data_IF_175791487197
#
_entry.id   IF_175791487197
#
_cell.length_a   1.000
_cell.length_b   1.000
_cell.length_c   1.000
_cell.angle_alpha   90.00
_cell.angle_beta   90.00
_cell.angle_gamma   90.00
#
_symmetry.space_group_name_H-M   'P 1'
#
loop_
_entity.id
_entity.type
_entity.pdbx_description
1 polymer ?
#
# COMPACT_ATOMS: atom_id res chain seq x y z
N UNK A 1 6.30 1.95 16.88
CA UNK A 1 5.23 3.66 16.73
C UNK A 1 6.31 4.56 18.06
N UNK A 2 6.40 5.42 17.78
CA UNK A 2 7.28 6.30 18.86
C UNK A 2 6.63 7.77 18.93
N UNK A 3 6.80 8.10 20.64
CA UNK A 3 5.63 9.39 21.01
C UNK A 3 6.92 10.58 21.58
N UNK A 4 6.57 11.96 21.08
CA UNK A 4 7.22 12.75 21.13
C UNK A 4 6.91 13.37 23.09
N UNK A 5 6.35 12.72 23.50
CA UNK A 5 6.06 13.19 25.24
C UNK A 5 6.15 11.32 26.11
N UNK A 6 6.80 12.00 27.07
CA UNK A 6 7.05 10.32 28.13
C UNK A 6 6.00 9.93 28.88
N UNK A 7 5.61 8.76 28.71
CA UNK A 7 4.65 7.96 29.16
C UNK A 7 4.61 8.06 30.96
N UNK A 8 3.47 8.70 31.66
CA UNK A 8 3.47 8.69 32.92
C UNK A 8 1.88 7.34 33.54
N UNK A 9 1.68 6.80 32.51
CA UNK A 9 0.62 5.40 32.88
C UNK A 9 1.21 5.22 31.68
N UNK A 10 1.03 3.50 31.65
CA UNK A 10 1.24 2.33 31.25
C UNK A 10 0.22 1.10 31.32
N UNK A 11 -0.68 0.18 30.16
CA UNK A 11 -1.29 -0.77 30.77
C UNK A 11 -1.08 -1.73 29.44
N UNK A 12 -0.93 -2.99 29.86
CA UNK A 12 -1.06 -3.79 28.77
C UNK A 12 -3.14 -4.65 28.64
N UNK A 13 -3.21 -4.77 27.57
CA UNK A 13 -4.97 -5.56 27.47
C UNK A 13 -4.71 -6.86 26.63
N UNK A 14 -5.33 -7.65 27.17
CA UNK A 14 -4.87 -9.06 27.19
C UNK A 14 -7.05 -9.34 26.95
N UNK A 15 -8.14 -9.31 26.16
CA UNK A 15 -8.93 -9.22 25.66
C UNK A 15 -9.85 -8.08 26.93
N UNK A 16 -10.63 -8.36 27.78
CA UNK A 16 -11.13 -7.78 28.65
C UNK A 16 -10.49 -7.13 30.05
N UNK A 17 -9.29 -7.53 29.83
CA UNK A 17 -8.27 -7.33 31.25
C UNK A 17 -7.64 -6.24 30.83
N UNK A 18 -7.32 -5.82 31.85
CA UNK A 18 -6.62 -4.03 32.04
C UNK A 18 -5.23 -4.55 32.74
N UNK A 19 -4.13 -4.79 32.79
CA UNK A 19 -3.17 -5.22 33.58
C UNK A 19 -2.09 -3.41 33.76
N UNK A 20 -2.42 -2.55 34.40
CA UNK A 20 -1.83 -1.26 35.11
C UNK A 20 -0.34 -1.90 34.74
N UNK A 21 0.81 -0.75 34.67
CA UNK A 21 1.96 -0.98 34.39
C UNK A 21 2.27 -2.17 33.43
N UNK A 22 1.42 -2.99 33.22
CA UNK A 22 2.14 -4.25 31.91
C UNK A 22 2.30 -3.71 30.55
N UNK A 23 3.54 -3.98 29.97
CA UNK A 23 4.47 -3.67 29.01
C UNK A 23 4.48 -4.95 27.70
N UNK A 24 3.70 -5.82 27.90
CA UNK A 24 3.58 -6.70 26.85
C UNK A 24 2.35 -7.40 26.91
N UNK A 25 1.85 -7.93 25.97
CA UNK A 25 0.35 -8.46 25.79
C UNK A 25 0.32 -9.81 24.54
N UNK A 26 0.07 -10.54 24.62
CA UNK A 26 -0.25 -11.79 24.01
C UNK A 26 -1.15 -12.46 23.88
N UNK A 27 -2.24 -11.99 23.04
CA UNK A 27 -3.65 -12.47 23.03
C UNK A 27 -4.00 -12.07 21.98
N UNK A 28 -5.38 -13.14 21.64
CA UNK A 28 -5.85 -12.80 20.24
C UNK A 28 -6.97 -11.40 20.18
N UNK A 29 -6.75 -10.91 21.39
CA UNK A 29 -7.45 -9.35 21.04
C UNK A 29 -6.45 -8.24 22.00
N UNK A 30 -4.84 -8.35 21.97
CA UNK A 30 -4.18 -7.71 22.68
C UNK A 30 -4.52 -6.02 22.37
N UNK A 31 -4.01 -5.43 23.19
CA UNK A 31 -4.10 -3.59 23.51
C UNK A 31 -2.92 -2.88 24.37
N UNK A 32 -3.14 -1.89 24.16
CA UNK A 32 -1.86 -1.21 24.77
C UNK A 32 -2.51 0.06 25.14
N UNK A 33 -2.67 0.72 26.24
CA UNK A 33 -3.13 2.03 27.23
C UNK A 33 -1.76 2.48 27.30
N UNK A 34 -1.08 3.90 26.72
CA UNK A 34 -0.32 4.87 27.47
C UNK A 34 -1.09 6.11 27.52
N UNK A 35 -0.44 6.60 28.89
CA UNK A 35 -0.88 8.00 29.41
C UNK A 35 0.16 9.07 29.93
N UNK A 36 -0.54 10.07 29.92
CA UNK A 36 0.65 11.35 30.17
C UNK A 36 -0.50 12.32 30.36
N UNK A 37 0.01 13.54 31.22
CA UNK A 37 -0.77 14.69 31.56
C UNK A 37 -0.61 16.04 30.86
N UNK A 38 -1.63 16.79 30.08
CA UNK A 38 -1.70 17.77 28.95
C UNK A 38 -2.08 18.56 29.62
N UNK A 39 -1.52 20.20 29.32
CA UNK A 39 -1.78 21.60 28.90
C UNK A 39 -2.60 21.59 27.91
N UNK A 40 -3.77 22.72 28.21
CA UNK A 40 -4.61 23.12 27.56
C UNK A 40 -4.22 23.82 26.06
N UNK A 41 -4.24 23.05 24.46
CA UNK A 41 -3.72 23.19 23.53
C UNK A 41 -2.08 22.67 23.53
N UNK A 42 -1.64 21.36 24.48
CA UNK A 42 -0.40 20.86 23.97
C UNK A 42 -0.86 19.36 22.84
N UNK A 43 0.18 19.61 22.45
CA UNK A 43 -0.36 18.52 20.69
C UNK A 43 0.97 17.66 21.46
N UNK A 44 0.42 16.24 21.21
CA UNK A 44 1.59 14.89 21.08
C UNK A 44 1.06 14.52 19.93
N UNK A 45 2.49 14.24 19.29
CA UNK A 45 2.88 13.23 18.28
C UNK A 45 2.91 12.30 18.31
N UNK A 46 2.64 11.36 17.16
CA UNK A 46 3.00 9.44 17.45
C UNK A 46 3.39 8.88 15.70
N UNK A 47 4.36 8.84 15.94
CA UNK A 47 5.05 8.36 14.26
C UNK A 47 4.51 7.03 14.53
N UNK A 48 4.21 6.33 13.53
CA UNK A 48 3.71 4.91 13.21
C UNK A 48 4.41 4.65 11.60
N UNK A 49 4.45 3.37 12.03
CA UNK A 49 5.15 2.39 10.71
C UNK A 49 4.96 1.04 11.26
N UNK A 50 4.40 0.29 9.89
CA UNK A 50 4.34 -1.01 10.21
C UNK A 50 5.10 -1.89 8.92
N UNK A 51 5.29 -3.50 8.99
CA UNK A 51 5.89 -4.14 7.74
C UNK A 51 5.14 -5.10 7.88
N UNK A 52 4.89 -6.34 6.83
CA UNK A 52 4.51 -7.35 6.72
C UNK A 52 5.61 -8.58 6.61
N UNK A 53 6.74 -7.79 6.81
CA UNK A 53 8.52 -8.58 6.55
C UNK A 53 8.96 -8.70 8.54
N UNK A 54 9.00 -8.04 9.18
CA UNK A 54 9.47 -7.88 10.21
C UNK A 54 9.47 -6.60 11.26
N UNK A 55 9.66 -6.72 12.51
CA UNK A 55 9.21 -5.56 13.56
C UNK A 55 10.67 -4.61 13.33
N UNK A 56 11.89 -5.20 12.51
CA UNK A 56 13.12 -3.98 12.11
C UNK A 56 12.90 -3.91 10.67
N UNK A 57 11.96 -4.44 9.83
CA UNK A 57 11.82 -3.66 8.70
C UNK A 57 10.63 -2.52 8.95
N UNK A 58 9.60 -2.93 10.19
CA UNK A 58 8.74 -1.48 10.40
C UNK A 58 9.70 -0.18 11.12
N UNK A 59 10.93 -0.55 11.73
CA UNK A 59 11.65 0.83 11.99
C UNK A 59 11.93 1.01 11.32
N UNK A 60 13.02 0.67 9.79
CA UNK A 60 13.33 1.20 8.74
C UNK A 60 12.37 2.05 7.98
N UNK A 61 11.14 1.24 7.68
CA UNK A 61 9.92 2.13 7.63
C UNK A 61 10.00 3.49 7.76
N UNK A 62 9.21 3.20 9.29
CA UNK A 62 9.50 4.59 10.09
C UNK A 62 10.67 5.67 9.45
N UNK A 63 11.49 5.04 9.12
CA UNK A 63 12.38 6.44 8.92
C UNK A 63 12.59 7.15 7.56
N UNK A 64 10.91 6.74 7.17
CA UNK A 64 10.24 7.95 5.92
C UNK A 64 9.62 8.46 6.77
N UNK A 65 9.40 8.78 8.21
CA UNK A 65 8.96 9.91 8.73
C UNK A 65 10.22 10.87 9.12
N UNK A 66 11.13 10.67 9.79
CA UNK A 66 12.53 10.77 10.22
C UNK A 66 12.86 12.39 9.75
N UNK A 67 12.57 13.32 10.98
CA UNK A 67 12.93 14.57 10.93
C UNK A 67 12.10 15.88 10.33
N UNK A 68 10.92 15.26 10.35
CA UNK A 68 10.15 16.23 9.78
C UNK A 68 8.76 16.34 10.41
N UNK A 69 7.97 17.52 10.51
CA UNK A 69 6.73 17.45 11.28
C UNK A 69 5.39 17.42 10.45
N UNK A 70 4.57 17.27 11.83
CA UNK A 70 3.26 16.84 10.90
C UNK A 70 2.82 17.52 9.39
N UNK A 71 3.24 19.13 9.97
CA UNK A 71 2.47 19.60 9.21
C UNK A 71 3.74 19.49 7.72
N UNK A 72 5.09 19.60 7.57
CA UNK A 72 5.67 18.98 6.43
C UNK A 72 5.51 17.57 6.02
N UNK A 73 5.00 16.97 6.73
CA UNK A 73 4.33 15.54 6.56
C UNK A 73 3.07 15.43 5.22
N UNK A 74 2.26 16.54 5.78
CA UNK A 74 0.69 16.93 5.01
C UNK A 74 1.29 17.64 3.77
N UNK A 75 2.34 18.42 3.75
CA UNK A 75 2.63 19.19 2.42
C UNK A 75 3.39 18.21 1.58
N UNK A 76 4.09 17.51 1.87
CA UNK A 76 5.19 16.56 1.43
C UNK A 76 3.53 15.46 0.29
N UNK A 77 3.04 15.48 1.31
CA UNK A 77 1.76 14.20 0.85
C UNK A 77 0.91 14.94 0.04
N UNK A 78 0.57 16.41 -0.16
CA UNK A 78 -0.16 17.49 -1.21
C UNK A 78 1.13 17.16 -1.96
N UNK A 79 2.10 17.49 -2.39
CA UNK A 79 2.77 17.55 -3.46
C UNK A 79 3.13 16.41 -4.57
N UNK A 80 2.95 15.03 -3.33
CA UNK A 80 3.04 14.18 -4.34
C UNK A 80 1.73 13.73 -4.65
N UNK A 81 -0.02 13.82 -3.82
CA UNK A 81 -0.86 13.94 -5.12
C UNK A 81 -1.05 14.85 -5.93
N UNK A 82 -0.70 15.84 -5.51
CA UNK A 82 -0.66 17.21 -6.79
C UNK A 82 0.16 16.60 -7.81
N UNK A 83 1.60 15.75 -7.26
CA UNK A 83 2.02 15.64 -9.15
C UNK A 83 1.11 14.37 -9.87
N UNK A 84 0.65 13.63 -8.98
CA UNK A 84 -0.33 12.46 -9.53
C UNK A 84 -1.20 12.83 -10.58
N UNK A 85 -2.23 13.64 -9.31
CA UNK A 85 -3.51 14.00 -9.98
C UNK A 85 -2.85 15.30 -11.42
N UNK A 86 -1.83 15.99 -11.36
CA UNK A 86 -1.66 16.92 -12.14
C UNK A 86 -1.54 16.61 -13.99
N UNK A 87 -1.63 14.90 -13.96
CA UNK A 87 -1.65 14.86 -15.66
C UNK A 87 -2.62 14.95 -16.12
N UNK A 88 -3.63 15.20 -15.63
CA UNK A 88 -4.89 15.93 -16.47
C UNK A 88 -5.34 17.09 -15.53
N UNK A 89 -5.28 17.50 -16.93
CA UNK A 89 -6.02 19.40 -16.19
C UNK A 89 -7.18 19.07 -17.25
N UNK A 90 -8.20 19.64 -16.24
CA UNK A 90 -9.33 19.86 -17.11
C UNK A 90 -9.73 21.50 -16.35
N UNK A 91 -10.22 21.92 -17.41
CA UNK A 91 -10.80 23.49 -17.36
C UNK A 91 -12.32 23.12 -17.62
N UNK A 92 -12.98 23.79 -16.42
CA UNK A 92 -14.45 23.42 -16.28
C UNK A 92 -14.81 24.96 -15.02
N UNK A 93 -15.95 25.37 -15.53
CA UNK A 93 -16.20 26.15 -14.65
C UNK A 93 -17.58 26.33 -13.32
N UNK A 94 -18.05 24.86 -13.84
CA UNK A 94 -18.88 24.23 -12.46
C UNK A 94 -17.83 23.39 -11.35
N UNK A 95 -17.44 24.12 -10.56
CA UNK A 95 -16.87 23.50 -9.27
C UNK A 95 -16.85 22.03 -9.25
N UNK A 96 -18.56 21.39 -9.15
CA UNK A 96 -19.09 20.17 -8.20
C UNK A 96 -19.17 19.17 -9.79
N UNK A 97 -17.97 19.69 -11.13
CA UNK A 97 -17.43 18.87 -12.46
C UNK A 97 -16.10 18.78 -11.54
N UNK A 98 -15.11 19.61 -11.27
CA UNK A 98 -13.74 19.10 -10.84
C UNK A 98 -13.62 18.60 -9.75
N UNK A 99 -15.13 18.64 -8.81
CA UNK A 99 -14.76 18.01 -7.22
C UNK A 99 -15.02 16.33 -7.99
N UNK A 100 -16.09 16.31 -8.97
CA UNK A 100 -16.54 14.97 -8.89
C UNK A 100 -15.23 14.27 -9.66
N UNK A 101 -14.56 14.75 -10.91
CA UNK A 101 -13.60 13.81 -11.86
C UNK A 101 -12.20 13.78 -11.11
N UNK A 102 -11.66 15.27 -9.89
CA UNK A 102 -10.57 14.64 -9.02
C UNK A 102 -10.70 13.73 -7.95
N UNK A 103 -11.95 13.87 -7.20
CA UNK A 103 -12.55 12.46 -6.39
C UNK A 103 -12.56 11.23 -7.04
N UNK A 104 -12.98 11.18 -8.38
CA UNK A 104 -13.02 10.20 -9.09
C UNK A 104 -11.50 9.28 -9.63
N UNK A 105 -10.66 10.32 -10.08
CA UNK A 105 -9.24 10.21 -10.26
C UNK A 105 -8.20 10.14 -9.07
N UNK A 106 -8.25 10.54 -7.67
CA UNK A 106 -7.57 10.21 -6.82
C UNK A 106 -8.75 8.38 -6.28
N UNK A 107 -9.38 7.80 -6.41
CA UNK A 107 -9.62 7.00 -6.28
C UNK A 107 -9.30 5.69 -7.20
N UNK A 108 -8.82 6.00 -8.54
CA UNK A 108 -8.02 5.66 -9.57
C UNK A 108 -6.73 5.59 -9.10
N UNK A 109 -5.85 5.95 -8.25
CA UNK A 109 -4.65 5.16 -8.05
C UNK A 109 -4.46 5.13 -6.86
N UNK A 110 -5.39 4.51 -5.81
CA UNK A 110 -5.15 3.79 -4.72
C UNK A 110 -4.81 2.58 -4.76
N UNK A 111 -5.25 1.81 -5.68
CA UNK A 111 -4.99 -0.11 -6.13
C UNK A 111 -4.80 -0.34 -7.28
N UNK A 112 -4.39 -1.69 -7.59
CA UNK A 112 -3.61 -2.09 -6.26
C UNK A 112 -3.06 -1.49 -5.73
N UNK A 113 -2.61 -1.74 -4.39
CA UNK A 113 -1.08 -1.09 -3.25
C UNK A 113 -0.12 -1.55 -3.22
N UNK A 114 0.40 -1.11 -3.20
CA UNK A 114 2.14 -1.36 -2.99
C UNK A 114 2.23 -2.78 -1.44
N UNK A 115 2.42 -3.58 -2.01
CA UNK A 115 2.39 -4.76 -1.21
C UNK A 115 4.29 -5.25 -0.89
N UNK A 116 5.34 -3.99 -1.07
CA UNK A 116 6.42 -4.34 -1.45
C UNK A 116 6.71 -3.51 -0.11
N UNK A 117 8.40 -3.37 0.03
CA UNK A 117 9.27 -2.19 1.18
C UNK A 117 10.41 -2.22 0.43
N UNK A 118 11.35 -1.22 1.05
CA UNK A 118 12.72 -1.14 0.73
C UNK A 118 13.75 -1.74 2.21
N UNK A 119 14.43 -2.10 1.53
CA UNK A 119 15.47 -3.14 3.04
C UNK A 119 16.65 -1.83 3.19
N UNK A 120 17.10 -1.62 4.22
CA UNK A 120 17.95 -1.25 4.82
C UNK A 120 19.17 -0.77 3.18
N UNK A 121 19.54 -1.81 2.40
CA UNK A 121 20.08 -1.43 1.40
C UNK A 121 19.27 -0.56 0.31
N UNK A 122 18.18 -0.37 0.27
CA UNK A 122 17.21 0.26 -0.33
C UNK A 122 16.97 -0.35 -1.49
N UNK A 123 16.84 -1.73 -1.28
CA UNK A 123 15.75 -2.70 -2.22
C UNK A 123 14.94 -3.20 -2.10
N UNK A 124 14.33 -3.46 -3.05
CA UNK A 124 12.53 -3.92 -3.17
C UNK A 124 12.47 -5.60 -2.68
N UNK A 125 11.94 -5.19 -1.60
CA UNK A 125 11.82 -6.64 -1.07
C UNK A 125 10.29 -6.47 -0.67
N UNK A 126 9.67 -8.06 -0.86
CA UNK A 126 7.89 -8.13 -0.67
C UNK A 126 7.96 -9.75 0.93
N UNK A 127 6.88 -9.55 1.67
CA UNK A 127 6.64 -10.30 2.05
C UNK A 127 5.43 -11.13 1.21
N UNK A 128 5.42 -12.47 0.67
CA UNK A 128 4.63 -12.55 -0.22
C UNK A 128 3.85 -13.57 0.45
N UNK A 129 2.25 -12.59 0.10
CA UNK A 129 0.71 -12.80 0.73
C UNK A 129 0.68 -14.60 0.25
N UNK A 130 1.71 -15.51 -1.08
CA UNK A 130 1.23 -16.61 -1.44
C UNK A 130 1.88 -17.51 -1.34
N UNK A 131 2.89 -17.56 -0.49
CA UNK A 131 3.74 -18.78 -0.21
C UNK A 131 4.73 -18.28 1.04
N UNK A 132 4.20 -17.49 1.73
CA UNK A 132 4.74 -16.67 3.39
C UNK A 132 6.09 -16.53 3.54
N UNK A 133 6.96 -16.35 2.18
CA UNK A 133 8.49 -15.77 2.35
C UNK A 133 8.73 -14.41 1.77
N UNK A 134 9.78 -14.08 2.37
CA UNK A 134 10.37 -12.78 2.15
C UNK A 134 11.05 -12.71 1.01
N UNK A 135 10.57 -12.17 0.02
CA UNK A 135 11.50 -11.97 -1.85
C UNK A 135 11.95 -11.10 -2.36
N UNK A 136 12.65 -10.85 -3.25
CA UNK A 136 12.98 -9.84 -3.79
C UNK A 136 12.28 -9.11 -5.15
N UNK A 137 11.51 -7.95 -5.01
CA UNK A 137 11.20 -7.21 -6.56
C UNK A 137 10.14 -6.99 -6.26
N UNK A 138 9.31 -6.24 -6.56
CA UNK A 138 7.90 -5.83 -6.61
C UNK A 138 6.66 -6.41 -6.45
N UNK A 139 5.76 -6.51 -5.26
CA UNK A 139 4.53 -7.12 -5.27
C UNK A 139 3.22 -5.83 -5.06
N UNK A 140 2.22 -6.07 -5.24
CA UNK A 140 0.90 -5.54 -5.78
C UNK A 140 0.04 -5.93 -5.42
N UNK A 141 -0.95 -5.99 -4.30
CA UNK A 141 -2.56 -6.77 -4.27
C UNK A 141 -3.76 -5.43 -3.77
N UNK A 142 -4.86 -6.25 -3.35
CA UNK A 142 -6.21 -5.39 -3.12
C UNK A 142 -6.88 -4.98 -4.57
N UNK A 143 -7.00 -5.73 -5.41
CA UNK A 143 -7.71 -5.56 -6.50
C UNK A 143 -8.56 -6.64 -6.76
N UNK A 144 -9.80 -6.96 -7.44
CA UNK A 144 -9.64 -7.67 -8.67
C UNK A 144 -10.27 -7.57 -10.13
N UNK A 145 -9.40 -8.12 -11.06
CA UNK A 145 -9.49 -7.82 -12.07
C UNK A 145 -10.95 -8.12 -12.98
N UNK A 146 -11.61 -8.74 -12.44
CA UNK A 146 -13.02 -8.92 -12.94
C UNK A 146 -13.68 -7.56 -12.94
N UNK A 147 -12.99 -6.57 -12.05
CA UNK A 147 -13.93 -5.00 -12.02
C UNK A 147 -12.43 -4.35 -13.15
N UNK A 148 -11.30 -4.35 -12.88
CA UNK A 148 -10.27 -3.16 -13.02
C UNK A 148 -10.06 -3.95 -14.30
N UNK A 149 -9.76 -4.67 -14.84
CA UNK A 149 -9.43 -4.48 -16.40
C UNK A 149 -10.30 -3.76 -17.47
N UNK A 150 -11.44 -3.43 -16.94
CA UNK A 150 -12.26 -3.07 -18.13
C UNK A 150 -11.78 -1.44 -18.62
N UNK A 151 -11.66 -0.57 -17.20
CA UNK A 151 -10.65 0.52 -17.46
C UNK A 151 -9.62 1.38 -16.80
N UNK A 152 -9.93 0.73 -15.35
CA UNK A 152 -8.58 1.19 -14.33
C UNK A 152 -6.86 0.45 -15.18
N UNK A 153 -6.89 -0.64 -15.13
CA UNK A 153 -5.26 -0.82 -15.78
C UNK A 153 -5.53 -0.40 -17.16
N UNK A 154 -6.44 -0.65 -18.01
CA UNK A 154 -6.44 0.46 -19.26
C UNK A 154 -6.10 1.81 -19.10
N UNK A 155 -6.15 2.94 -18.23
CA UNK A 155 -6.29 3.87 -17.55
C UNK A 155 -4.75 3.94 -17.26
N UNK A 156 -4.12 3.62 -16.05
CA UNK A 156 -3.09 2.88 -15.98
C UNK A 156 -1.71 2.99 -16.43
N UNK A 157 -1.90 2.14 -17.29
CA UNK A 157 -1.39 1.88 -18.84
C UNK A 157 -1.07 2.96 -19.92
N UNK A 158 -2.30 3.97 -20.07
CA UNK A 158 -1.98 5.35 -20.54
C UNK A 158 -1.16 6.84 -19.09
N UNK A 159 -1.97 6.70 -18.18
CA UNK A 159 -1.30 7.78 -17.71
C UNK A 159 -0.28 8.04 -16.93
N UNK A 160 0.05 6.34 -16.45
CA UNK A 160 0.83 5.87 -15.14
C UNK A 160 1.83 4.81 -16.14
N UNK A 161 2.33 4.69 -16.96
CA UNK A 161 2.36 3.34 -17.57
C UNK A 161 3.76 2.87 -16.67
N UNK A 162 4.82 3.63 -15.60
CA UNK A 162 5.87 3.77 -15.38
C UNK A 162 5.72 2.57 -14.20
N UNK A 163 4.48 3.40 -13.55
CA UNK A 163 3.82 2.25 -12.52
C UNK A 163 2.86 0.86 -12.18
N UNK A 164 2.15 0.73 -13.74
CA UNK A 164 1.59 -0.26 -14.34
C UNK A 164 2.98 -1.46 -14.93
N UNK A 165 4.44 -0.92 -15.39
CA UNK A 165 5.28 -1.76 -15.52
C UNK A 165 5.92 -2.45 -14.26
N UNK A 166 5.42 -1.71 -12.79
CA UNK A 166 6.19 -2.44 -11.79
C UNK A 166 5.08 -3.46 -11.24
N UNK A 167 3.83 -3.20 -11.60
CA UNK A 167 2.26 -3.77 -11.35
C UNK A 167 2.49 -5.16 -11.97
N UNK A 168 3.01 -5.63 -13.34
CA UNK A 168 2.95 -6.40 -14.09
C UNK A 168 4.29 -7.51 -13.55
N UNK A 169 5.60 -6.84 -13.69
CA UNK A 169 6.46 -7.62 -12.68
C UNK A 169 6.10 -8.03 -11.00
N UNK A 170 4.81 -7.50 -10.28
CA UNK A 170 4.23 -7.70 -9.02
C UNK A 170 3.55 -9.17 -9.78
N UNK A 171 2.81 -9.07 -10.96
CA UNK A 171 1.86 -10.41 -11.60
C UNK A 171 3.33 -11.32 -11.91
N UNK A 172 3.76 -11.25 -12.36
CA UNK A 172 5.35 -12.22 -12.86
C UNK A 172 5.85 -13.03 -10.95
N UNK A 173 6.15 -12.29 -10.66
CA UNK A 173 6.29 -12.87 -8.93
C UNK A 173 5.17 -13.32 -8.63
N UNK A 174 3.61 -13.10 -8.39
CA UNK A 174 2.64 -14.00 -8.28
C UNK A 174 2.24 -15.16 -8.86
N UNK A 175 3.15 -15.16 -10.09
CA UNK A 175 2.74 -16.56 -10.45
C UNK A 175 3.74 -17.23 -10.06
N UNK A 176 5.06 -16.89 -9.97
CA UNK A 176 6.54 -17.37 -9.52
C UNK A 176 6.38 -17.89 -7.94
N UNK A 177 5.12 -16.89 -7.22
CA UNK A 177 5.02 -17.51 -5.96
C UNK A 177 3.82 -18.53 -5.85
N UNK A 178 2.72 -18.81 -6.76
CA UNK A 178 1.79 -19.47 -6.50
C UNK A 178 1.41 -20.37 -7.43
N UNK A 179 2.22 -20.46 -8.53
CA UNK A 179 1.59 -20.64 -9.91
C UNK A 179 0.28 -20.82 -10.84
N UNK A 180 0.06 -19.39 -10.32
CA UNK A 180 -1.62 -18.63 -11.06
C UNK A 180 -1.38 -17.38 -11.01
N UNK A 181 -1.66 -16.67 -12.11
CA UNK A 181 -2.16 -15.35 -11.97
C UNK A 181 -3.35 -15.00 -10.96
N UNK A 182 -3.32 -13.99 -10.28
CA UNK A 182 -4.69 -13.71 -9.40
C UNK A 182 -6.00 -12.76 -9.76
N UNK A 183 -7.03 -13.25 -9.77
CA UNK A 183 -8.32 -12.45 -10.33
C UNK A 183 -8.94 -12.13 -9.29
N UNK A 184 -8.74 -12.14 -7.93
CA UNK A 184 -9.09 -11.10 -6.99
C UNK A 184 -7.99 -11.81 -5.87
N UNK A 185 -7.29 -10.68 -5.52
CA UNK A 185 -6.06 -10.78 -4.41
C UNK A 185 -6.10 -9.90 -3.13
N UNK A 186 -6.13 -10.57 -2.19
CA UNK A 186 -6.37 -9.57 -1.00
C UNK A 186 -5.96 -10.38 0.14
N UNK A 187 -4.41 -10.60 0.89
CA UNK A 187 -3.75 -9.76 0.29
C UNK A 187 -3.24 -10.80 -1.26
N UNK A 188 -3.54 -12.22 -0.42
CA UNK A 188 -2.93 -13.45 -1.14
C UNK A 188 -4.54 -13.90 -2.23
N UNK A 189 -4.71 -15.41 -2.88
CA UNK A 189 -5.38 -15.14 -3.52
C UNK A 189 -7.12 -15.66 -2.98
N UNK A 190 -8.12 -14.83 -3.34
CA UNK A 190 -9.52 -14.88 -2.88
C UNK A 190 -10.59 -15.51 -3.80
N UNK A 191 -10.95 -16.76 -3.47
CA UNK A 191 -12.40 -16.62 -4.30
C UNK A 191 -13.08 -15.81 -4.63
N UNK A 192 -13.48 -14.89 -5.18
CA UNK A 192 -14.30 -13.76 -5.51
C UNK A 192 -14.35 -12.94 -6.62
N UNK A 193 -16.05 -13.38 -7.64
CA UNK A 193 -16.03 -13.44 -8.94
C UNK A 193 -15.76 -13.74 -9.93
N UNK A 194 -15.55 -14.07 -10.98
CA UNK A 194 -15.59 -14.75 -12.29
C UNK A 194 -14.23 -14.05 -12.92
N UNK A 195 -13.87 -15.19 -14.25
CA UNK A 195 -13.45 -14.90 -15.23
C UNK A 195 -11.79 -15.00 -15.25
N UNK A 196 -11.06 -15.20 -16.41
CA UNK A 196 -9.80 -15.08 -16.47
C UNK A 196 -8.90 -13.66 -16.96
N UNK A 197 -9.75 -12.66 -16.21
CA UNK A 197 -9.41 -11.26 -16.26
C UNK A 197 -8.00 -10.70 -16.73
N UNK A 198 -7.39 -11.84 -15.66
CA UNK A 198 -6.04 -11.63 -15.45
C UNK A 198 -4.96 -11.54 -16.79
N UNK A 199 -5.67 -12.47 -18.08
CA UNK A 199 -5.03 -12.58 -19.34
C UNK A 199 -5.69 -11.11 -20.15
N UNK A 200 -6.46 -10.18 -19.53
CA UNK A 200 -6.87 -9.11 -20.08
C UNK A 200 -6.01 -8.42 -19.94
N UNK A 201 -5.47 -7.87 -19.05
CA UNK A 201 -4.53 -6.97 -17.83
C UNK A 201 -3.18 -7.23 -18.41
N UNK A 202 -2.98 -8.37 -18.38
CA UNK A 202 -1.35 -8.91 -19.08
C UNK A 202 -1.22 -8.34 -20.42
N UNK A 203 -2.42 -8.72 -21.24
CA UNK A 203 -1.96 -8.31 -22.78
C UNK A 203 -2.15 -7.49 -22.94
N UNK A 204 -2.84 -6.58 -22.55
CA UNK A 204 -3.16 -5.04 -22.75
C UNK A 204 -2.20 -3.83 -22.41
N UNK A 205 -1.96 -4.23 -21.54
CA UNK A 205 0.02 -3.81 -20.92
C UNK A 205 1.05 -4.00 -22.03
N UNK A 206 0.74 -4.97 -22.48
CA UNK A 206 1.95 -5.39 -23.31
C UNK A 206 2.00 -5.03 -24.43
N UNK A 207 0.32 -5.33 -25.52
CA UNK A 207 -0.04 -4.82 -26.53
C UNK A 207 -0.06 -3.10 -26.86
N UNK A 208 0.00 -2.06 -25.52
CA UNK A 208 0.25 -0.90 -25.39
C UNK A 208 1.85 -0.24 -25.02
N UNK A 209 2.92 -1.35 -25.17
CA UNK A 209 4.46 -1.36 -25.44
C UNK A 209 5.00 -0.99 -24.33
N UNK A 210 4.35 -1.57 -22.96
CA UNK A 210 5.00 -1.92 -21.62
C UNK A 210 6.14 -3.25 -21.54
N UNK A 211 6.96 -2.95 -21.04
CA UNK A 211 7.96 -3.64 -21.25
C UNK A 211 8.81 -3.36 -20.21
N UNK A 212 10.21 -4.60 -20.12
CA UNK A 212 10.95 -4.50 -18.51
C UNK A 212 10.84 -5.18 -17.90
N UNK A 213 9.55 -6.63 -17.93
CA UNK A 213 9.82 -7.28 -17.08
C UNK A 213 9.58 -8.65 -17.57
N UNK A 214 9.44 -9.72 -17.09
CA UNK A 214 9.71 -11.14 -17.27
C UNK A 214 7.89 -11.48 -18.47
N UNK A 215 8.09 -10.79 -19.28
CA UNK A 215 6.64 -11.37 -20.28
C UNK A 215 6.91 -12.75 -20.16
N UNK A 216 7.90 -13.50 -20.46
CA UNK A 216 7.75 -15.51 -21.10
C UNK A 216 7.02 -15.93 -19.80
N UNK A 217 7.43 -15.62 -18.82
CA UNK A 217 6.44 -16.14 -17.52
C UNK A 217 5.09 -15.29 -17.35
N UNK A 218 4.66 -14.49 -18.00
CA UNK A 218 3.31 -14.03 -18.15
C UNK A 218 3.10 -14.86 -19.38
N UNK A 219 3.38 -14.91 -20.15
CA UNK A 219 2.89 -15.87 -21.42
C UNK A 219 2.47 -17.43 -20.88
N UNK A 220 3.33 -17.83 -20.11
CA UNK A 220 3.04 -19.31 -19.74
C UNK A 220 2.17 -19.25 -18.69
N UNK A 221 2.07 -18.56 -17.94
CA UNK A 221 0.99 -18.11 -16.78
C UNK A 221 -0.60 -18.40 -17.47
#
# INVERSE_FOLDING_TARGET
MVFDKPFTYTASVAGNAITAGGLESKDSHAGGIIGFATRKGEKVHACIASSFISDEQAEENLKELSGDSFDRIAEKGRDVWNKVLSRIEVNDDNTDNLRTFYSCLYRSVLFPRSFYEKDAHGQIVHYSPYNGKVLPGYMFTDTGFWDTFRSLFPFLNLMYPSMSVKMQEGLVNVYKESGFLPEWASPGHRDCMIGNNSASVVADAYLKGLRGYDVESLWQA
#
